data_IF_152806908656
#
_entry.id   IF_152806908656
#
_cell.length_a   1.000
_cell.length_b   1.000
_cell.length_c   1.000
_cell.angle_alpha   90.00
_cell.angle_beta   90.00
_cell.angle_gamma   90.00
#
_symmetry.space_group_name_H-M   'P 1'
#
loop_
_entity.id
_entity.type
_entity.pdbx_description
1 polymer ?
#
# COMPACT_ATOMS: atom_id res chain seq x y z
N UNK A 1 -4.83 1.89 33.65
CA UNK A 1 -3.72 1.01 32.84
C UNK A 1 -3.49 1.74 31.64
N UNK A 2 -2.75 2.67 31.11
CA UNK A 2 -2.50 3.34 30.05
C UNK A 2 -1.32 2.78 29.53
N UNK A 3 -2.74 1.11 28.60
CA UNK A 3 -1.26 0.18 27.70
C UNK A 3 -1.17 1.07 26.39
N UNK A 4 -0.34 0.72 25.64
CA UNK A 4 0.27 0.98 24.26
C UNK A 4 -0.51 1.87 23.39
N UNK A 5 -0.44 2.76 23.42
CA UNK A 5 -1.59 3.65 22.60
C UNK A 5 -1.24 3.95 21.36
N UNK A 6 -0.23 2.81 20.80
CA UNK A 6 -0.04 2.53 18.93
C UNK A 6 -1.72 1.74 19.25
N UNK A 7 -2.59 2.26 19.41
CA UNK A 7 -3.75 1.07 19.17
C UNK A 7 -3.84 0.54 17.66
N UNK A 8 -4.06 -0.47 17.33
CA UNK A 8 -4.79 -1.32 16.25
C UNK A 8 -5.62 -0.36 15.17
N UNK A 9 -6.71 0.91 15.47
CA UNK A 9 -6.84 1.60 14.82
C UNK A 9 -5.68 2.88 14.38
N UNK A 10 -5.16 2.98 15.47
CA UNK A 10 -4.06 3.63 14.44
C UNK A 10 -2.72 3.02 13.30
N UNK A 11 -2.64 2.09 13.51
CA UNK A 11 -2.49 1.12 12.38
C UNK A 11 -3.01 0.58 11.53
N UNK A 12 -4.34 0.50 11.77
CA UNK A 12 -5.48 0.44 10.60
C UNK A 12 -5.33 1.80 9.92
N UNK A 13 -5.57 3.09 10.50
CA UNK A 13 -5.75 4.03 9.81
C UNK A 13 -4.67 4.37 9.04
N UNK A 14 -3.64 4.35 9.31
CA UNK A 14 -2.33 4.39 8.63
C UNK A 14 -1.86 3.88 7.25
N UNK A 15 -2.98 2.34 7.60
CA UNK A 15 -2.74 1.12 6.29
C UNK A 15 -3.54 2.03 5.34
N UNK A 16 -4.97 2.67 6.23
CA UNK A 16 -5.79 3.07 5.00
C UNK A 16 -5.34 4.16 4.51
N UNK A 17 -4.54 5.30 4.96
CA UNK A 17 -4.33 6.25 4.08
C UNK A 17 -2.80 6.31 3.24
N UNK A 18 -2.27 4.86 3.98
CA UNK A 18 -1.31 4.36 2.63
C UNK A 18 -2.23 3.39 1.73
N UNK A 19 -2.99 2.94 1.49
CA UNK A 19 -4.07 2.29 0.55
C UNK A 19 -4.47 3.39 -0.44
N UNK A 20 -4.86 5.06 0.24
CA UNK A 20 -5.23 5.85 -0.26
C UNK A 20 -4.23 6.50 -1.47
N UNK A 21 -3.13 6.98 -0.74
CA UNK A 21 -2.13 6.84 -1.53
C UNK A 21 -1.77 6.21 -2.57
N UNK A 22 -1.29 4.89 -2.31
CA UNK A 22 -0.61 3.78 -2.89
C UNK A 22 -2.04 3.84 -4.55
N UNK A 23 -3.46 4.20 -4.42
CA UNK A 23 -4.11 4.49 -5.34
C UNK A 23 -4.30 5.45 -6.34
N UNK A 24 -3.79 6.61 -5.40
CA UNK A 24 -3.36 7.64 -6.11
C UNK A 24 -2.33 7.86 -7.40
N UNK A 25 -1.34 7.17 -6.66
CA UNK A 25 0.22 6.29 -6.98
C UNK A 25 -0.39 5.53 -8.78
N UNK A 26 -1.16 4.63 -8.17
CA UNK A 26 -1.66 3.87 -9.13
C UNK A 26 -2.21 4.79 -10.41
N UNK A 27 -3.45 5.80 -9.67
CA UNK A 27 -4.27 7.20 -11.15
C UNK A 27 -3.22 7.68 -11.91
N UNK A 28 -2.09 8.51 -10.71
CA UNK A 28 -0.92 9.12 -11.66
C UNK A 28 0.09 8.28 -12.63
N UNK A 29 0.33 7.14 -12.45
CA UNK A 29 1.22 5.97 -12.91
C UNK A 29 0.44 5.73 -14.69
N UNK A 30 -1.18 5.69 -14.39
CA UNK A 30 -1.74 6.06 -15.50
C UNK A 30 -2.07 7.09 -16.73
N UNK A 31 -2.41 7.97 -15.63
CA UNK A 31 -1.86 9.18 -16.30
C UNK A 31 -0.56 9.87 -17.15
N UNK A 32 0.48 9.15 -16.69
CA UNK A 32 2.04 9.32 -17.28
C UNK A 32 1.68 8.05 -18.42
N UNK A 33 1.26 7.20 -18.15
CA UNK A 33 1.10 6.50 -19.53
C UNK A 33 0.23 6.84 -20.40
N UNK A 34 -1.00 7.46 -20.52
CA UNK A 34 -1.59 7.78 -21.44
C UNK A 34 -0.88 9.55 -21.93
N UNK A 35 -0.36 10.07 -21.15
CA UNK A 35 0.98 11.15 -22.00
C UNK A 35 1.78 10.54 -23.10
N UNK A 36 1.99 9.29 -22.43
CA UNK A 36 3.30 8.66 -23.21
C UNK A 36 2.98 8.23 -24.44
N UNK A 37 1.51 7.53 -24.15
CA UNK A 37 1.27 6.85 -25.90
C UNK A 37 0.74 7.96 -26.48
N UNK A 38 -0.03 9.54 -26.35
CA UNK A 38 0.04 10.50 -26.84
C UNK A 38 1.30 11.34 -27.42
N UNK A 39 2.32 10.78 -26.93
CA UNK A 39 3.36 11.74 -27.12
C UNK A 39 4.07 10.65 -28.02
N UNK A 40 4.16 9.21 -28.08
CA UNK A 40 4.79 8.07 -29.17
C UNK A 40 3.83 8.59 -30.33
N UNK A 41 2.29 8.86 -30.30
CA UNK A 41 1.31 9.31 -31.83
C UNK A 41 1.86 10.19 -32.23
N UNK A 42 2.34 10.87 -31.35
CA UNK A 42 3.04 12.20 -32.19
C UNK A 42 4.72 12.54 -32.95
N UNK A 43 5.39 11.46 -32.36
CA UNK A 43 6.43 11.81 -32.62
C UNK A 43 7.43 10.46 -32.87
N UNK A 44 7.28 9.78 -33.96
CA UNK A 44 7.44 8.62 -34.50
C UNK A 44 9.10 8.81 -34.78
N UNK A 45 10.42 7.52 -34.10
CA UNK A 45 11.28 7.80 -34.33
C UNK A 45 12.30 6.84 -33.57
N UNK A 46 13.63 6.79 -33.61
CA UNK A 46 14.75 5.90 -32.65
C UNK A 46 14.33 6.39 -31.19
N UNK A 47 14.34 7.98 -31.00
CA UNK A 47 14.17 8.29 -29.70
C UNK A 47 12.92 8.02 -29.06
N UNK A 48 12.28 8.04 -29.50
CA UNK A 48 10.78 7.67 -29.03
C UNK A 48 10.42 6.01 -28.76
N UNK A 49 11.45 5.22 -29.19
CA UNK A 49 10.93 3.84 -28.95
C UNK A 49 11.91 3.49 -27.88
N UNK A 50 12.96 4.44 -28.11
CA UNK A 50 14.14 4.15 -26.80
C UNK A 50 13.42 4.93 -25.19
N UNK A 51 12.53 5.97 -25.71
CA UNK A 51 11.98 6.60 -24.23
C UNK A 51 10.91 5.88 -23.71
N UNK A 52 10.16 4.63 -25.03
CA UNK A 52 8.95 3.63 -24.62
C UNK A 52 9.38 2.53 -23.55
N UNK A 53 10.61 2.09 -24.13
CA UNK A 53 11.09 0.90 -23.62
C UNK A 53 11.80 1.33 -22.45
N UNK A 54 11.94 2.47 -22.33
CA UNK A 54 12.42 3.22 -20.60
C UNK A 54 11.50 3.12 -19.70
N UNK A 55 10.45 3.85 -20.32
CA UNK A 55 8.61 3.95 -19.46
C UNK A 55 8.18 2.99 -19.11
N UNK A 56 8.79 1.54 -20.22
CA UNK A 56 7.56 0.26 -19.78
C UNK A 56 9.10 -0.45 -18.66
N UNK A 57 10.15 -0.18 -19.10
CA UNK A 57 10.77 -0.30 -17.49
C UNK A 57 10.37 -0.14 -16.23
N UNK A 58 10.17 1.11 -16.21
CA UNK A 58 9.87 1.92 -14.82
C UNK A 58 8.23 1.74 -14.30
N UNK A 59 7.98 1.68 -15.58
CA UNK A 59 6.17 1.02 -15.30
C UNK A 59 6.27 0.11 -14.62
N UNK A 60 6.90 -0.89 -14.54
CA UNK A 60 7.09 -2.53 -14.04
C UNK A 60 7.63 -2.35 -13.07
N UNK A 61 8.81 -1.21 -12.67
CA UNK A 61 8.94 -1.21 -11.32
C UNK A 61 7.97 -0.15 -10.54
N UNK A 62 7.25 0.67 -11.01
CA UNK A 62 5.93 1.71 -10.32
C UNK A 62 4.93 0.56 -10.10
N UNK A 63 4.84 -0.34 -10.55
CA UNK A 63 3.70 -1.82 -10.85
C UNK A 63 4.28 -2.69 -9.39
N UNK A 64 5.84 -3.01 -9.38
CA UNK A 64 5.91 -3.90 -8.17
C UNK A 64 6.03 -2.80 -7.14
N UNK A 65 6.09 -1.86 -7.23
CA UNK A 65 6.01 -0.88 -5.94
C UNK A 65 4.84 -0.46 -5.06
N UNK A 66 3.99 -0.51 -6.05
CA UNK A 66 2.38 -0.62 -6.09
C UNK A 66 1.86 -1.95 -4.95
N UNK A 67 2.03 -2.97 -5.78
CA UNK A 67 1.84 -4.36 -4.95
C UNK A 67 2.60 -4.35 -3.47
N UNK A 68 3.90 -3.99 -3.55
CA UNK A 68 4.26 -3.73 -2.33
C UNK A 68 3.45 -3.31 -0.80
N UNK A 69 3.27 -2.26 -1.75
CA UNK A 69 2.68 -0.69 -0.28
C UNK A 69 1.21 -2.12 -0.39
N UNK A 70 0.46 -2.56 -1.08
CA UNK A 70 -0.45 -3.24 -0.53
C UNK A 70 0.05 -4.26 0.54
N UNK A 71 0.67 -5.58 -0.49
CA UNK A 71 1.37 -6.39 0.55
C UNK A 71 1.67 -6.04 2.54
N UNK A 72 2.53 -4.38 2.04
CA UNK A 72 2.46 -3.92 3.31
C UNK A 72 1.31 -3.73 4.59
N UNK A 73 0.62 -3.07 3.64
CA UNK A 73 -0.85 -2.80 3.75
C UNK A 73 -1.68 -3.89 4.88
N UNK A 74 -1.31 -5.03 4.60
CA UNK A 74 -1.66 -6.44 4.65
C UNK A 74 -1.25 -6.66 5.71
N UNK A 75 -0.04 -6.89 5.53
CA UNK A 75 0.80 -7.15 7.04
C UNK A 75 0.43 -6.19 7.86
N UNK A 76 0.16 -4.87 8.10
CA UNK A 76 -0.36 -3.32 9.30
C UNK A 76 -1.76 -4.40 9.96
N UNK A 77 -2.52 -5.03 8.63
CA UNK A 77 -4.26 -5.15 9.10
C UNK A 77 -3.85 -6.75 9.75
N UNK A 78 -2.86 -7.74 9.27
CA UNK A 78 -2.74 -8.53 10.11
C UNK A 78 -2.39 -8.37 11.66
N UNK A 79 -1.21 -7.75 11.78
CA UNK A 79 -0.68 -6.98 13.04
C UNK A 79 -1.77 -6.47 14.27
N UNK A 80 -2.47 -5.46 13.14
CA UNK A 80 -3.41 -5.12 14.13
C UNK A 80 -4.44 -6.40 14.61
N UNK A 81 -5.08 -7.18 13.83
CA UNK A 81 -5.65 -8.47 14.17
C UNK A 81 -5.23 -9.38 15.25
N UNK A 82 -3.87 -9.41 15.28
CA UNK A 82 -3.36 -10.45 16.44
C UNK A 82 -3.25 -9.61 17.66
N UNK A 83 -3.06 -8.33 17.47
CA UNK A 83 -2.73 -7.59 19.00
C UNK A 83 -4.09 -7.50 19.82
N UNK A 84 -5.13 -6.99 18.81
CA UNK A 84 -6.81 -7.40 19.20
C UNK A 84 -7.31 -8.89 19.81
N UNK A 85 -6.39 -10.17 19.12
CA UNK A 85 -6.73 -11.32 19.43
C UNK A 85 -5.79 -11.46 21.22
N UNK A 86 -4.77 -11.21 20.99
CA UNK A 86 -4.00 -11.03 22.02
C UNK A 86 -4.30 -10.72 23.48
N UNK A 87 -5.00 -9.45 23.34
CA UNK A 87 -5.86 -8.72 24.25
C UNK A 87 -6.91 -8.99 24.85
N UNK A 88 -7.87 -9.67 23.97
CA UNK A 88 -9.27 -10.65 24.23
C UNK A 88 -8.56 -11.42 25.05
N UNK A 89 -7.56 -12.37 24.60
CA UNK A 89 -7.17 -13.71 25.28
C UNK A 89 -6.79 -13.31 26.72
N UNK A 90 -6.02 -12.48 26.71
CA UNK A 90 -5.51 -12.06 28.28
C UNK A 90 -6.47 -11.35 28.85
N UNK A 91 -7.81 -10.62 28.57
CA UNK A 91 -9.36 -10.10 29.45
C UNK A 91 -9.56 -11.26 29.71
N UNK A 92 -10.21 -12.35 28.85
CA UNK A 92 -10.85 -13.75 29.35
C UNK A 92 -9.91 -14.22 30.45
N UNK A 93 -8.62 -14.48 30.09
CA UNK A 93 -7.98 -15.20 31.08
C UNK A 93 -7.99 -14.59 32.27
N UNK A 94 -7.76 -13.40 32.73
CA UNK A 94 -7.80 -12.33 33.82
C UNK A 94 -9.66 -12.03 34.29
N UNK A 95 -10.28 -12.15 33.49
CA UNK A 95 -11.76 -12.14 34.12
C UNK A 95 -11.95 -13.85 34.81
N UNK A 96 -11.03 -14.68 33.96
CA UNK A 96 -11.68 -16.02 34.60
C UNK A 96 -10.94 -16.27 35.88
N UNK A 97 -10.07 -15.15 36.42
CA UNK A 97 -8.75 -15.32 37.71
C UNK A 97 -9.60 -14.03 38.70
N UNK A 98 -10.37 -13.63 38.21
CA UNK A 98 -11.18 -12.59 39.41
C UNK A 98 -12.26 -13.43 40.28
N UNK A 99 -12.70 -14.48 39.66
CA UNK A 99 -13.51 -15.57 40.58
C UNK A 99 -13.19 -16.33 41.63
#
# INVERSE_FOLDING_TARGET
>A
MALIRVTASQVRNSAESLRGLNQQFNSQVQNLQAAEESLNGMWDGQANDAFHAAFLSDKEYMTQFYNLINKYCEALDSIATEYENAENINLDTATRRSF
#
